data_IF_758483944271
#
_entry.id   IF_758483944271
#
_cell.length_a   1.000
_cell.length_b   1.000
_cell.length_c   1.000
_cell.angle_alpha   90.00
_cell.angle_beta   90.00
_cell.angle_gamma   90.00
#
_symmetry.space_group_name_H-M   'P 1'
#
loop_
_entity.id
_entity.type
_entity.pdbx_description
1 polymer ?
#
# COMPACT_ATOMS: atom_id res chain seq x y z
N UNK A 1 22.77 -7.84 6.36
CA UNK A 1 21.45 -8.89 5.96
C UNK A 1 20.87 -8.09 4.95
N UNK A 2 20.72 -9.04 3.66
CA UNK A 2 19.71 -8.33 2.79
C UNK A 2 18.77 -8.79 3.00
N UNK A 3 17.47 -8.14 4.23
CA UNK A 3 16.40 -9.08 4.30
C UNK A 3 15.44 -8.56 2.84
N UNK A 4 15.89 -8.96 1.65
CA UNK A 4 14.42 -8.52 0.62
C UNK A 4 12.72 -8.81 1.37
N UNK A 5 12.58 -7.13 1.87
CA UNK A 5 11.17 -8.00 2.37
C UNK A 5 10.21 -7.87 1.45
N UNK A 6 10.43 -9.09 0.88
CA UNK A 6 9.32 -9.20 -0.60
C UNK A 6 8.08 -8.62 -0.48
N UNK A 7 7.56 -8.28 -1.69
CA UNK A 7 6.37 -7.67 -1.85
C UNK A 7 5.43 -8.99 -2.83
N UNK A 8 4.46 -9.27 -2.28
CA UNK A 8 3.38 -10.04 -2.75
C UNK A 8 2.18 -9.13 -3.52
N UNK A 9 1.95 -9.22 -4.90
CA UNK A 9 1.21 -8.31 -5.47
C UNK A 9 0.15 -9.19 -5.87
N UNK A 10 -0.95 -8.61 -5.02
CA UNK A 10 -2.41 -9.65 -5.41
C UNK A 10 -2.66 -9.45 -7.34
N UNK A 11 -2.97 -10.72 -7.65
CA UNK A 11 -4.33 -10.83 -8.29
C UNK A 11 -5.91 -10.63 -8.26
N UNK A 12 -6.13 -10.34 -9.25
CA UNK A 12 -7.91 -9.91 -9.13
C UNK A 12 -8.83 -10.66 -8.19
N UNK A 13 -8.27 -12.05 -8.49
CA UNK A 13 -9.10 -13.53 -7.57
C UNK A 13 -8.65 -13.35 -6.55
N UNK A 14 -7.40 -13.18 -5.61
CA UNK A 14 -6.65 -12.64 -4.77
C UNK A 14 -7.72 -11.74 -4.12
N UNK A 15 -7.54 -10.93 -4.74
CA UNK A 15 -8.59 -8.97 -4.12
C UNK A 15 -9.75 -9.82 -3.56
N UNK A 16 -10.47 -10.11 -4.58
CA UNK A 16 -11.92 -11.11 -4.56
C UNK A 16 -11.55 -11.77 -3.23
N UNK A 17 -10.62 -12.69 -3.22
CA UNK A 17 -11.11 -13.52 -2.10
C UNK A 17 -10.75 -13.11 -0.51
N UNK A 18 -9.43 -12.38 -0.41
CA UNK A 18 -9.79 -11.59 0.51
C UNK A 18 -10.62 -10.47 1.33
N UNK A 19 -11.12 -9.56 0.29
CA UNK A 19 -11.97 -8.78 0.31
C UNK A 19 -13.73 -9.70 1.31
N UNK A 20 -13.42 -10.91 0.70
CA UNK A 20 -14.68 -12.03 1.46
C UNK A 20 -14.23 -12.17 2.75
N UNK A 21 -13.38 -12.21 2.98
CA UNK A 21 -12.67 -12.26 4.90
C UNK A 21 -13.04 -11.30 5.90
N UNK A 22 -14.73 -11.70 5.85
CA UNK A 22 -14.93 -10.94 6.82
C UNK A 22 -14.53 -10.65 8.51
N UNK A 23 -13.82 -11.41 8.82
CA UNK A 23 -12.90 -11.53 9.78
C UNK A 23 -11.79 -10.37 9.90
N UNK A 24 -11.37 -10.50 8.97
CA UNK A 24 -9.87 -9.47 8.52
C UNK A 24 -10.08 -8.29 8.14
N UNK A 25 -10.90 -8.12 7.63
CA UNK A 25 -11.24 -6.94 6.45
C UNK A 25 -12.93 -5.88 6.94
N UNK A 26 -13.36 -6.54 7.61
CA UNK A 26 -14.97 -6.23 7.14
C UNK A 26 -15.19 -4.70 8.33
N UNK A 27 -14.18 -4.36 8.85
CA UNK A 27 -14.40 -2.68 9.94
C UNK A 27 -12.98 -2.28 8.78
N UNK A 28 -12.72 -2.60 8.11
CA UNK A 28 -10.96 -1.49 7.51
C UNK A 28 -11.23 -1.12 5.77
N UNK A 29 -11.77 0.26 6.01
CA UNK A 29 -12.09 0.88 4.93
C UNK A 29 -10.73 1.13 3.72
N UNK A 30 -10.60 0.12 3.12
CA UNK A 30 -9.66 -0.43 2.27
C UNK A 30 -9.77 -1.48 1.56
N UNK A 31 -9.11 -1.63 0.00
CA UNK A 31 -8.79 -3.00 -0.67
C UNK A 31 -7.62 -3.15 -0.31
N UNK A 32 -7.47 -4.72 0.08
CA UNK A 32 -5.85 -4.90 -0.26
C UNK A 32 -5.43 -5.23 -1.48
N UNK A 33 -3.95 -5.33 -2.12
CA UNK A 33 -3.77 -5.24 -2.91
C UNK A 33 -2.16 -6.01 -2.94
N UNK A 34 -1.96 -6.31 -1.43
CA UNK A 34 -0.77 -7.20 -1.44
C UNK A 34 -0.04 -6.81 -0.08
N UNK A 35 0.79 -8.01 0.27
CA UNK A 35 1.63 -8.31 1.36
C UNK A 35 2.98 -8.13 1.11
N UNK A 36 3.64 -7.04 2.08
CA UNK A 36 4.93 -6.78 2.32
C UNK A 36 5.51 -8.16 3.54
N UNK A 37 6.42 -7.64 3.69
CA UNK A 37 7.42 -8.79 5.58
C UNK A 37 6.40 -7.89 6.51
N UNK A 38 6.34 -8.67 7.50
CA UNK A 38 6.35 -8.38 8.96
C UNK A 38 4.37 -8.31 8.92
N UNK A 39 3.86 -8.87 8.88
CA UNK A 39 2.10 -8.68 8.62
C UNK A 39 1.35 -7.31 8.48
N UNK A 40 2.13 -6.73 7.12
CA UNK A 40 1.78 -5.67 6.48
C UNK A 40 1.24 -5.71 5.17
N UNK A 41 0.37 -5.01 5.23
CA UNK A 41 -0.42 -5.31 4.47
C UNK A 41 -0.67 -3.68 2.99
N UNK A 42 -0.40 -3.87 2.27
CA UNK A 42 -0.44 -2.70 0.73
C UNK A 42 -2.17 -2.19 0.72
N UNK A 43 -2.96 -1.31 1.32
CA UNK A 43 -4.04 -1.19 1.20
C UNK A 43 -4.13 0.55 -0.16
N UNK A 44 -5.58 0.18 -0.56
CA UNK A 44 -6.17 0.95 -1.28
C UNK A 44 -7.12 1.98 -0.45
N UNK A 45 -6.80 3.04 -0.02
CA UNK A 45 -7.81 3.60 0.49
C UNK A 45 -9.67 4.15 -0.14
N UNK A 46 -10.50 3.69 -0.09
CA UNK A 46 -11.43 3.63 -0.58
C UNK A 46 -12.24 5.18 -0.39
N UNK A 47 -12.14 5.62 0.44
CA UNK A 47 -12.70 7.55 0.40
C UNK A 47 -11.53 8.11 -0.10
N UNK A 48 -10.80 7.61 0.32
CA UNK A 48 -9.40 8.70 -0.97
C UNK A 48 -10.13 8.54 -2.35
N UNK A 49 -10.11 7.11 -3.06
CA UNK A 49 -10.07 6.96 -4.06
C UNK A 49 -11.26 7.51 -4.67
N UNK A 50 -12.27 7.86 -4.12
CA UNK A 50 -13.39 7.97 -4.14
C UNK A 50 -13.43 9.73 -4.38
N UNK A 51 -12.74 10.47 -3.26
CA UNK A 51 -12.57 11.89 -3.86
C UNK A 51 -11.27 12.21 -4.59
N UNK A 52 -11.19 11.36 -5.60
CA UNK A 52 -10.08 10.73 -6.51
C UNK A 52 -8.42 11.85 -6.06
N UNK A 53 -8.27 11.49 -4.84
CA UNK A 53 -7.38 12.32 -4.78
C UNK A 53 -5.61 10.76 -4.91
N UNK A 54 -5.09 11.23 -5.46
CA UNK A 54 -3.78 11.05 -6.07
C UNK A 54 -2.63 9.99 -4.82
N UNK A 55 -3.27 10.04 -3.42
CA UNK A 55 -2.44 9.66 -1.99
C UNK A 55 -2.97 8.67 -1.85
N UNK A 56 -3.80 8.01 -2.39
CA UNK A 56 -4.69 6.50 -1.81
C UNK A 56 -4.33 5.31 -1.42
N UNK A 57 -3.24 5.45 -1.23
CA UNK A 57 -2.51 4.17 -0.84
C UNK A 57 -1.56 4.33 0.85
N UNK A 58 -1.92 3.61 1.75
CA UNK A 58 -1.69 3.07 3.15
C UNK A 58 -1.47 1.97 3.51
N UNK A 59 -0.35 1.31 4.08
CA UNK A 59 -0.15 0.41 5.10
C UNK A 59 -1.20 -0.11 5.96
N UNK A 60 -1.76 -1.41 6.05
CA UNK A 60 -2.42 -1.92 7.36
C UNK A 60 -1.31 -2.82 7.99
N UNK A 61 -0.54 -2.22 9.37
CA UNK A 61 0.64 -3.04 9.98
C UNK A 61 -0.31 -3.78 11.16
N UNK A 62 -0.19 -4.88 10.70
CA UNK A 62 -0.79 -5.84 12.07
C UNK A 62 -2.48 -6.33 12.41
N UNK A 63 -2.78 -5.81 11.28
CA UNK A 63 -4.35 -5.67 11.33
C UNK A 63 -4.92 -4.32 11.64
N UNK A 64 -4.15 -3.22 11.94
CA UNK A 64 -4.66 -2.28 13.42
C UNK A 64 -3.64 -1.18 13.14
N UNK A 65 -2.80 -0.87 12.45
CA UNK A 65 -1.99 0.19 12.75
C UNK A 65 -2.53 1.04 11.00
N UNK A 66 -2.70 2.16 10.33
CA UNK A 66 -3.08 2.70 9.64
C UNK A 66 -2.12 3.52 9.26
N UNK A 67 -1.31 3.31 7.97
CA UNK A 67 -0.06 4.61 8.29
C UNK A 67 0.09 4.42 6.64
N UNK A 68 -0.38 5.92 6.48
CA UNK A 68 -0.59 6.95 5.17
C UNK A 68 0.95 6.89 4.44
N UNK A 69 0.81 6.28 3.09
CA UNK A 69 2.24 6.34 1.97
C UNK A 69 2.54 7.83 1.43
N UNK A 70 0.81 8.38 0.84
CA UNK A 70 1.05 9.80 0.67
C UNK A 70 1.35 9.52 -0.87
N UNK A 71 1.15 8.31 -1.75
CA UNK A 71 1.18 7.58 -2.75
C UNK A 71 0.68 7.33 -3.49
N UNK A 72 0.41 6.98 -4.95
CA UNK A 72 -0.06 6.39 -5.79
C UNK A 72 -0.13 5.13 -5.88
N UNK A 73 -0.04 3.91 -6.77
CA UNK A 73 0.51 2.46 -6.94
C UNK A 73 1.53 2.84 -7.84
N UNK A 74 1.25 3.84 -8.81
CA UNK A 74 2.83 3.99 -9.85
C UNK A 74 4.29 4.12 -9.05
N UNK A 75 3.80 5.43 -8.21
CA UNK A 75 5.38 5.64 -7.62
C UNK A 75 5.40 4.85 -6.77
N UNK A 76 4.26 4.35 -6.08
CA UNK A 76 5.09 3.02 -4.94
C UNK A 76 5.67 1.95 -5.96
N UNK A 77 5.56 1.68 -6.55
CA UNK A 77 6.18 0.56 -7.79
C UNK A 77 7.27 0.99 -8.07
N UNK A 78 7.28 1.63 -8.74
CA UNK A 78 8.74 2.55 -8.82
C UNK A 78 9.78 2.44 -7.83
N UNK A 79 9.38 3.37 -6.92
CA UNK A 79 10.48 3.66 -5.62
C UNK A 79 10.68 2.20 -5.00
N UNK A 80 9.77 1.06 -4.30
CA UNK A 80 10.42 -0.10 -4.46
C UNK A 80 10.92 -0.87 -4.88
N UNK A 81 10.86 -0.64 -6.37
CA UNK A 81 11.86 -1.31 -7.24
C UNK A 81 13.69 -0.38 -7.19
N UNK A 82 13.72 0.75 -7.06
CA UNK A 82 14.62 1.42 -7.22
C UNK A 82 15.21 1.78 -5.78
N UNK A 83 14.52 1.39 -4.69
CA UNK A 83 14.96 1.24 -3.18
C UNK A 83 15.48 -0.29 -2.64
N UNK A 84 15.24 -1.00 -3.71
CA UNK A 84 15.56 -2.68 -3.56
C UNK A 84 14.48 -2.91 -2.76
N UNK A 85 13.33 -2.80 -2.11
CA UNK A 85 12.51 -3.26 -1.50
C UNK A 85 13.20 -2.66 0.28
N UNK A 86 13.82 -1.55 0.29
CA UNK A 86 13.96 -0.80 1.54
C UNK A 86 12.79 -0.12 2.14
N UNK A 87 12.51 0.12 3.07
CA UNK A 87 11.18 0.95 3.40
C UNK A 87 11.30 2.12 2.91
N UNK A 88 10.90 2.67 1.98
CA UNK A 88 11.37 4.19 1.34
C UNK A 88 10.47 5.10 1.74
N UNK A 89 9.10 4.73 2.40
CA UNK A 89 8.11 5.21 3.07
C UNK A 89 8.45 6.07 3.97
N UNK A 90 9.01 5.72 5.08
CA UNK A 90 10.10 6.18 5.97
C UNK A 90 10.27 7.10 5.53
N UNK A 91 11.22 7.48 4.17
CA UNK A 91 11.85 8.34 4.08
C UNK A 91 10.66 9.69 3.27
N UNK A 92 10.48 10.92 4.24
CA UNK A 92 9.39 11.99 3.43
C UNK A 92 10.24 12.81 2.84
N UNK A 93 10.24 12.42 1.33
CA UNK A 93 10.84 12.54 -0.06
C UNK A 93 9.97 12.45 -1.22
N UNK A 94 8.83 13.26 -1.41
CA UNK A 94 8.21 13.73 -2.16
C UNK A 94 6.74 12.80 -2.21
N UNK A 95 5.40 13.68 -2.25
CA UNK A 95 4.14 13.00 -2.67
C UNK A 95 3.54 12.75 -3.46
N UNK A 96 2.56 12.08 -4.10
CA UNK A 96 2.40 11.89 -5.09
C UNK A 96 1.85 13.20 -5.97
N UNK A 97 1.13 13.99 -5.31
CA UNK A 97 1.30 15.48 -5.49
C UNK A 97 2.53 16.26 -6.27
N UNK A 98 3.34 16.06 -5.93
CA UNK A 98 4.63 16.70 -6.37
C UNK A 98 5.30 15.79 -7.27
N UNK A 99 5.04 14.68 -7.31
CA UNK A 99 6.01 14.02 -8.73
C UNK A 99 5.67 14.55 -10.06
N UNK A 100 4.17 14.53 -10.62
CA UNK A 100 3.85 15.04 -11.72
C UNK A 100 3.89 16.53 -11.98
N UNK A 101 4.45 17.53 -10.95
CA UNK A 101 4.45 18.78 -11.56
C UNK A 101 5.60 19.21 -12.08
N UNK A 102 6.58 18.22 -11.66
CA UNK A 102 8.24 18.09 -13.05
C UNK A 102 7.88 18.05 -14.48
#
# INVERSE_FOLDING_TARGET
MNIGGGLHLFNLKEIDTELKDEEFYADVNGIPIGHLLEECDLMIDKDKLKDKDPNYLYLLEDGLEYKPLHLNFEIFLDRYVMCQGQPFWEWRYYTAENYYRT
#
